data_IF_935464525674
#
_entry.id   IF_935464525674
#
_cell.length_a   1.000
_cell.length_b   1.000
_cell.length_c   1.000
_cell.angle_alpha   90.00
_cell.angle_beta   90.00
_cell.angle_gamma   90.00
#
_symmetry.space_group_name_H-M   'P 1'
#
loop_
_entity.id
_entity.type
_entity.pdbx_description
1 polymer ?
#
# COMPACT_ATOMS: atom_id res chain seq x y z
N UNK A 1 20.18 -27.94 -30.23
CA UNK A 1 20.67 -26.30 -31.39
C UNK A 1 21.94 -26.61 -31.86
N UNK A 2 21.92 -26.54 -33.20
CA UNK A 2 23.50 -27.09 -33.68
C UNK A 2 24.10 -25.99 -33.43
N UNK A 3 25.84 -26.32 -33.57
CA UNK A 3 26.74 -25.05 -33.08
C UNK A 3 26.37 -24.13 -34.23
N UNK A 4 26.35 -24.11 -35.14
CA UNK A 4 26.36 -23.43 -36.52
C UNK A 4 25.38 -22.34 -36.64
N UNK A 5 23.92 -22.74 -36.45
CA UNK A 5 23.12 -21.61 -35.60
C UNK A 5 22.96 -20.84 -34.28
N UNK A 6 24.05 -21.24 -33.43
CA UNK A 6 24.13 -20.59 -32.77
C UNK A 6 25.28 -19.08 -33.17
N UNK A 7 25.94 -19.79 -33.54
CA UNK A 7 26.94 -18.82 -34.25
C UNK A 7 26.11 -17.80 -35.54
N UNK A 8 25.48 -18.14 -36.12
CA UNK A 8 24.43 -17.24 -37.20
C UNK A 8 23.80 -16.32 -36.07
N UNK A 9 23.24 -16.71 -35.21
CA UNK A 9 22.58 -16.08 -34.22
C UNK A 9 23.23 -14.62 -33.24
N UNK A 10 24.52 -15.50 -33.07
CA UNK A 10 25.62 -14.46 -32.32
C UNK A 10 25.74 -13.08 -33.30
N UNK A 11 25.82 -13.48 -34.85
CA UNK A 11 26.85 -12.61 -35.83
C UNK A 11 25.54 -11.47 -36.07
N UNK A 12 24.16 -12.51 -36.22
CA UNK A 12 23.21 -11.30 -36.49
C UNK A 12 22.56 -10.13 -35.66
N UNK A 13 23.06 -10.81 -33.99
CA UNK A 13 22.76 -9.87 -32.73
C UNK A 13 24.20 -8.82 -32.78
N UNK A 14 25.36 -9.06 -33.54
CA UNK A 14 26.23 -8.42 -32.97
C UNK A 14 25.99 -6.72 -33.42
N UNK A 15 26.18 -5.93 -32.54
CA UNK A 15 26.01 -4.38 -32.46
C UNK A 15 26.37 -4.00 -33.92
N UNK A 16 27.82 -4.11 -34.45
CA UNK A 16 28.29 -4.05 -35.93
C UNK A 16 28.01 -4.82 -37.13
N UNK A 17 26.51 -5.59 -37.10
CA UNK A 17 26.52 -5.97 -38.04
C UNK A 17 25.81 -5.25 -39.59
N UNK A 18 26.41 -5.54 -40.42
CA UNK A 18 26.05 -4.94 -41.65
C UNK A 18 26.02 -6.00 -42.36
N UNK A 19 24.63 -5.73 -42.77
CA UNK A 19 23.22 -6.74 -43.60
C UNK A 19 23.85 -6.89 -45.20
N UNK A 20 24.71 -5.54 -45.74
CA UNK A 20 24.42 -5.54 -47.35
C UNK A 20 26.03 -6.50 -47.41
N UNK A 21 27.17 -6.29 -46.40
CA UNK A 21 28.52 -6.92 -46.43
C UNK A 21 28.14 -8.49 -46.06
N UNK A 22 27.44 -9.08 -45.12
CA UNK A 22 26.72 -10.13 -44.51
C UNK A 22 26.26 -10.54 -46.05
N UNK A 23 25.50 -10.13 -46.73
CA UNK A 23 24.55 -10.73 -47.99
C UNK A 23 25.72 -10.78 -49.12
N UNK A 24 26.61 -10.23 -49.57
CA UNK A 24 28.00 -9.94 -50.17
C UNK A 24 28.29 -11.34 -49.82
N UNK A 25 29.33 -11.36 -48.95
CA UNK A 25 29.76 -12.53 -48.35
C UNK A 25 29.54 -14.13 -48.46
N UNK A 26 27.90 -14.07 -48.01
CA UNK A 26 27.42 -14.85 -48.54
C UNK A 26 27.08 -15.40 -49.95
N UNK A 27 26.86 -14.40 -50.47
CA UNK A 27 26.76 -14.82 -52.02
C UNK A 27 28.14 -15.27 -52.72
N UNK A 28 29.12 -14.56 -52.36
CA UNK A 28 30.58 -14.86 -52.79
C UNK A 28 31.06 -16.29 -52.36
N UNK A 29 30.71 -17.10 -51.14
CA UNK A 29 30.72 -17.84 -50.78
C UNK A 29 29.91 -19.26 -50.96
N UNK A 30 29.01 -18.65 -51.76
CA UNK A 30 28.20 -19.95 -51.89
C UNK A 30 28.32 -20.47 -53.34
N UNK A 31 28.70 -21.91 -53.45
CA UNK A 31 28.92 -22.40 -54.51
C UNK A 31 27.47 -22.81 -55.37
N UNK A 32 26.33 -22.04 -55.50
CA UNK A 32 25.21 -22.29 -56.06
C UNK A 32 23.86 -21.77 -55.02
N UNK A 33 22.79 -21.95 -56.06
CA UNK A 33 21.55 -21.79 -55.51
C UNK A 33 20.98 -22.03 -54.56
N UNK A 34 21.07 -23.54 -54.89
CA UNK A 34 20.61 -24.64 -52.95
C UNK A 34 21.47 -23.49 -51.93
N UNK A 35 22.91 -23.64 -52.31
CA UNK A 35 23.13 -23.10 -50.74
C UNK A 35 23.06 -21.48 -50.32
N UNK A 36 22.59 -20.99 -50.91
CA UNK A 36 21.66 -19.30 -50.75
C UNK A 36 20.21 -19.89 -49.98
N UNK A 37 19.73 -21.03 -50.64
CA UNK A 37 18.14 -20.97 -50.22
C UNK A 37 18.15 -21.83 -48.94
N UNK A 38 19.31 -22.54 -48.14
CA UNK A 38 19.45 -23.47 -46.94
C UNK A 38 19.99 -21.70 -46.25
N UNK A 39 20.68 -21.03 -46.48
CA UNK A 39 20.81 -20.18 -45.81
C UNK A 39 19.80 -18.96 -45.32
N UNK A 40 19.18 -18.58 -46.68
CA UNK A 40 17.75 -18.24 -46.56
C UNK A 40 16.62 -18.71 -45.33
N UNK A 41 16.65 -20.16 -45.55
CA UNK A 41 15.83 -20.77 -44.67
C UNK A 41 16.60 -20.77 -43.14
N UNK A 42 17.69 -20.87 -42.45
CA UNK A 42 18.04 -20.75 -41.70
C UNK A 42 17.68 -19.27 -41.13
N UNK A 43 18.13 -18.57 -42.05
CA UNK A 43 17.74 -16.99 -41.29
C UNK A 43 15.75 -16.85 -41.05
N UNK A 44 15.08 -17.39 -41.55
CA UNK A 44 13.89 -17.34 -41.71
C UNK A 44 13.64 -18.08 -40.13
N UNK A 45 13.86 -19.29 -40.28
CA UNK A 45 13.70 -19.85 -38.71
C UNK A 45 14.18 -19.15 -37.85
N UNK A 46 15.24 -19.12 -37.85
CA UNK A 46 15.52 -18.15 -36.47
C UNK A 46 14.94 -16.84 -36.28
N UNK A 47 14.50 -16.53 -36.95
CA UNK A 47 13.54 -15.08 -37.46
C UNK A 47 12.28 -15.66 -36.65
N UNK A 48 11.39 -16.42 -37.08
CA UNK A 48 10.41 -17.16 -36.43
C UNK A 48 10.38 -17.38 -35.34
N UNK A 49 11.32 -18.34 -35.27
CA UNK A 49 11.79 -18.94 -33.65
C UNK A 49 11.81 -17.13 -32.46
N UNK A 50 12.55 -16.38 -32.69
CA UNK A 50 12.98 -14.63 -32.18
C UNK A 50 11.96 -14.24 -32.00
N UNK A 51 10.80 -14.42 -33.23
CA UNK A 51 9.03 -13.75 -33.13
C UNK A 51 8.24 -14.61 -31.62
N UNK A 52 8.38 -15.77 -31.83
CA UNK A 52 8.00 -16.54 -30.91
C UNK A 52 8.09 -16.72 -29.41
N UNK A 53 9.85 -16.50 -29.32
CA UNK A 53 10.63 -16.25 -27.92
C UNK A 53 9.89 -14.55 -27.21
N UNK A 54 10.13 -13.68 -28.23
CA UNK A 54 9.87 -12.60 -27.99
C UNK A 54 8.49 -12.55 -27.23
N UNK A 55 7.35 -12.88 -27.98
CA UNK A 55 5.81 -13.34 -27.68
C UNK A 55 5.86 -13.66 -25.99
N UNK A 56 6.42 -15.18 -25.75
CA UNK A 56 6.59 -15.46 -24.82
C UNK A 56 7.36 -14.73 -23.49
N UNK A 57 8.47 -13.76 -23.57
CA UNK A 57 8.72 -12.62 -22.84
C UNK A 57 7.96 -12.06 -22.47
N UNK A 58 7.16 -11.85 -23.65
CA UNK A 58 5.94 -10.26 -23.35
C UNK A 58 5.27 -10.82 -22.39
N UNK A 59 4.35 -11.99 -22.80
CA UNK A 59 2.97 -12.60 -22.31
C UNK A 59 3.68 -13.07 -20.37
N UNK A 60 5.04 -13.36 -20.57
CA UNK A 60 5.60 -14.00 -19.17
C UNK A 60 5.69 -12.48 -18.02
N UNK A 61 6.39 -11.61 -19.10
CA UNK A 61 6.40 -10.37 -18.23
C UNK A 61 5.45 -9.74 -17.91
N UNK A 62 4.42 -9.70 -18.53
CA UNK A 62 2.75 -9.43 -18.54
C UNK A 62 2.04 -10.13 -17.24
N UNK A 63 2.10 -11.28 -17.07
CA UNK A 63 1.73 -11.67 -16.13
C UNK A 63 2.36 -11.90 -14.73
N UNK A 64 3.81 -11.74 -15.07
CA UNK A 64 4.11 -11.10 -13.89
C UNK A 64 4.09 -9.89 -12.93
N UNK A 65 3.72 -8.73 -13.93
CA UNK A 65 3.46 -7.40 -13.77
C UNK A 65 1.97 -7.74 -12.72
N UNK A 66 1.22 -8.05 -13.30
CA UNK A 66 0.02 -8.27 -12.73
C UNK A 66 0.20 -9.12 -11.45
N UNK A 67 0.66 -10.48 -11.33
CA UNK A 67 0.76 -11.11 -10.04
C UNK A 67 1.60 -9.93 -8.94
N UNK A 68 2.59 -9.28 -9.49
CA UNK A 68 3.43 -8.22 -8.71
C UNK A 68 2.50 -7.62 -7.83
N UNK A 69 1.62 -6.79 -9.24
CA UNK A 69 0.61 -6.03 -8.83
C UNK A 69 0.06 -6.38 -7.81
N UNK A 70 -0.74 -7.49 -7.57
CA UNK A 70 -1.75 -7.97 -6.82
C UNK A 70 -1.13 -7.51 -5.70
N UNK A 71 0.14 -8.68 -5.20
CA UNK A 71 0.36 -8.78 -3.95
C UNK A 71 0.86 -7.61 -3.75
N UNK A 72 1.26 -6.11 -4.46
CA UNK A 72 1.05 -5.08 -3.70
C UNK A 72 -0.17 -4.64 -2.94
N UNK A 73 -0.70 -4.66 -3.99
CA UNK A 73 -2.31 -4.29 -3.27
C UNK A 73 -3.00 -5.48 -1.89
N UNK A 74 -2.57 -6.55 -2.33
CA UNK A 74 -2.84 -7.29 -0.98
C UNK A 74 -2.12 -6.76 0.47
N UNK A 75 -1.04 -6.11 0.24
CA UNK A 75 -0.20 -6.01 1.13
C UNK A 75 -0.81 -4.26 1.63
N UNK A 76 -1.36 -3.56 0.65
CA UNK A 76 -1.32 -2.27 1.10
C UNK A 76 -2.49 -2.79 1.78
N UNK A 77 -3.28 -3.39 1.71
CA UNK A 77 -4.83 -3.67 2.28
C UNK A 77 -4.56 -4.30 3.77
N UNK A 78 -3.63 -5.24 3.94
CA UNK A 78 -3.03 -5.77 5.67
C UNK A 78 -2.22 -4.41 6.11
N UNK A 79 -1.65 -3.72 5.34
CA UNK A 79 -1.03 -2.65 6.04
C UNK A 79 -1.88 -1.74 7.22
N UNK A 80 -3.38 -1.63 5.93
CA UNK A 80 -4.12 -0.42 6.15
C UNK A 80 -5.18 -1.13 7.58
N UNK A 81 -5.18 -2.47 7.44
CA UNK A 81 -5.85 -2.98 8.23
C UNK A 81 -4.97 -2.66 9.58
N UNK A 82 -4.06 -3.01 9.57
CA UNK A 82 -2.59 -3.07 10.84
C UNK A 82 -2.69 -2.41 11.58
N UNK A 83 -3.06 -0.27 10.75
CA UNK A 83 -2.54 0.90 10.86
C UNK A 83 -3.93 0.79 11.51
N UNK A 84 -5.14 0.36 11.09
CA UNK A 84 -6.17 0.25 11.66
C UNK A 84 -6.51 -0.29 13.47
N UNK A 85 -6.00 -1.49 13.66
CA UNK A 85 -5.77 -1.76 14.91
C UNK A 85 -4.64 -1.36 15.65
N UNK A 86 -4.29 -1.10 15.01
CA UNK A 86 -2.95 0.21 16.36
C UNK A 86 -3.77 1.32 16.64
N UNK A 87 -4.41 1.70 15.83
CA UNK A 87 -5.37 3.03 16.12
C UNK A 87 -6.25 3.04 17.50
N UNK A 88 -6.98 1.70 17.17
CA UNK A 88 -8.34 1.21 17.94
C UNK A 88 -7.40 0.98 19.37
N UNK A 89 -6.78 0.19 19.47
CA UNK A 89 -5.69 0.17 20.85
C UNK A 89 -5.14 1.14 21.90
N UNK A 90 -4.84 1.99 20.68
CA UNK A 90 -3.94 3.23 21.37
C UNK A 90 -5.47 4.22 22.06
N UNK A 91 -6.38 3.89 21.37
CA UNK A 91 -8.10 4.86 21.74
C UNK A 91 -8.30 3.86 22.92
N UNK A 92 -8.50 2.51 22.96
CA UNK A 92 -8.87 1.71 24.20
C UNK A 92 -8.10 2.20 25.48
N UNK A 93 -6.79 2.13 25.26
CA UNK A 93 -5.10 2.57 26.37
C UNK A 93 -5.83 4.04 26.58
N UNK A 94 -6.07 4.96 26.37
CA UNK A 94 -6.35 6.55 26.80
C UNK A 94 -8.01 6.44 27.16
N UNK A 95 -8.39 5.42 26.72
CA UNK A 95 -10.06 5.73 27.27
C UNK A 95 -9.73 4.90 28.67
N UNK A 96 -8.62 3.51 28.75
CA UNK A 96 -8.53 3.26 30.14
C UNK A 96 -7.79 3.64 31.14
N UNK A 97 -7.09 4.57 30.46
CA UNK A 97 -6.10 4.98 31.24
C UNK A 97 -7.09 6.69 31.94
N UNK A 98 -7.81 6.95 30.79
CA UNK A 98 -8.73 8.13 31.49
C UNK A 98 -9.88 7.80 32.28
N UNK A 99 -9.78 6.32 32.41
CA UNK A 99 -11.10 5.83 33.84
C UNK A 99 -10.73 5.89 34.46
N UNK A 100 -9.19 5.09 34.39
CA UNK A 100 -8.03 5.15 36.17
C UNK A 100 -7.79 6.45 36.63
N UNK A 101 -7.49 7.67 36.17
CA UNK A 101 -7.09 8.84 36.27
C UNK A 101 -8.98 9.34 37.30
N UNK A 102 -9.85 9.00 36.62
CA UNK A 102 -11.48 9.77 36.64
C UNK A 102 -11.39 9.03 38.37
N UNK A 103 -11.56 7.86 38.52
CA UNK A 103 -11.23 7.11 40.06
C UNK A 103 -10.56 7.40 40.83
N UNK A 104 -9.30 7.82 40.61
CA UNK A 104 -8.48 8.54 41.65
C UNK A 104 -8.87 10.31 42.19
N UNK A 105 -9.37 10.66 41.23
CA UNK A 105 -10.07 12.22 41.67
C UNK A 105 -11.22 12.37 41.88
N UNK A 106 -12.14 11.26 41.87
CA UNK A 106 -13.41 10.78 42.66
C UNK A 106 -12.93 10.15 43.86
N UNK A 107 -12.59 9.65 44.39
CA UNK A 107 -11.84 9.05 45.51
C UNK A 107 -11.00 10.43 46.75
N UNK A 108 -10.26 10.81 46.11
CA UNK A 108 -9.44 12.75 46.15
C UNK A 108 -10.68 13.70 46.77
N UNK A 109 -11.68 13.52 45.70
CA UNK A 109 -13.07 14.46 46.12
C UNK A 109 -13.72 14.42 47.36
N UNK A 110 -13.90 12.77 47.30
CA UNK A 110 -14.64 12.16 48.05
C UNK A 110 -14.22 12.38 49.79
N UNK A 111 -12.36 12.12 49.90
CA UNK A 111 -11.88 12.32 50.93
C UNK A 111 -12.11 13.98 51.35
N UNK A 112 -11.55 14.51 50.37
CA UNK A 112 -11.25 16.36 50.63
C UNK A 112 -12.56 16.60 51.32
N UNK A 113 -13.64 16.47 50.53
CA UNK A 113 -15.23 16.55 51.78
C UNK A 113 -15.58 15.68 52.93
N UNK A 114 -14.95 14.79 52.78
CA UNK A 114 -15.26 14.22 54.64
C UNK A 114 -14.72 14.86 55.07
N UNK A 115 -13.39 15.21 54.47
CA UNK A 115 -11.72 16.36 55.56
C UNK A 115 -12.30 18.05 56.16
N UNK A 116 -13.19 18.61 54.99
CA UNK A 116 -13.73 19.98 55.19
C UNK A 116 -14.93 19.77 54.75
N UNK A 117 -15.99 19.23 55.68
CA UNK A 117 -17.55 19.15 55.65
C UNK A 117 -17.80 21.32 55.54
N UNK A 118 -18.54 20.90 54.23
CA UNK A 118 -19.20 22.77 54.38
C UNK A 118 -20.38 22.86 55.50
N UNK A 119 -20.04 24.43 56.51
CA UNK A 119 -21.03 24.90 57.43
C UNK A 119 -21.45 25.24 57.08
N UNK A 120 -22.95 24.50 56.57
CA UNK A 120 -24.30 25.30 56.08
C UNK A 120 -25.20 26.11 57.52
N UNK A 121 -24.69 27.46 58.02
CA UNK A 121 -24.89 28.08 59.17
C UNK A 121 -26.63 28.24 59.11
N UNK A 122 -27.13 27.47 60.35
CA UNK A 122 -28.68 27.97 60.87
C UNK A 122 -28.64 29.10 61.11
N UNK A 123 -29.84 29.50 60.38
CA UNK A 123 -30.17 30.99 60.89
C UNK A 123 -31.69 31.02 60.97
N UNK A 124 -31.51 30.85 62.62
CA UNK A 124 -32.83 31.11 63.63
C UNK A 124 -34.23 31.66 62.81
N UNK A 125 -35.73 30.91 63.32
CA UNK A 125 -37.11 31.10 63.31
C UNK A 125 -37.25 31.84 63.93
N UNK A 126 -37.28 33.16 64.04
CA UNK A 126 -37.97 34.60 64.90
C UNK A 126 -39.50 34.67 64.63
N UNK A 127 -40.28 33.56 65.36
CA UNK A 127 -41.81 34.05 65.93
C UNK A 127 -41.70 35.59 66.13
N UNK A 128 -42.40 37.15 66.10
CA UNK A 128 -42.90 37.66 66.31
C UNK A 128 -44.15 38.86 65.89
N UNK A 129 -45.18 38.35 66.17
CA UNK A 129 -46.26 39.79 66.36
C UNK A 129 -46.89 40.53 64.95
N UNK A 130 -48.15 40.84 64.81
CA UNK A 130 -49.14 41.80 64.19
C UNK A 130 -48.75 43.19 64.57
N UNK A 131 -48.95 43.98 63.44
CA UNK A 131 -49.71 45.29 63.38
C UNK A 131 -50.60 45.51 61.90
N UNK A 132 -51.50 46.19 62.14
CA UNK A 132 -52.13 46.98 61.19
C UNK A 132 -51.78 48.18 60.40
N UNK A 133 -52.79 47.97 59.31
CA UNK A 133 -52.82 49.23 58.32
C UNK A 133 -52.53 49.06 56.92
N UNK A 134 -53.33 49.15 55.76
CA UNK A 134 -53.79 50.39 55.67
C UNK A 134 -55.36 49.94 54.92
N UNK A 135 -56.44 51.43 55.59
CA UNK A 135 -57.65 51.93 55.03
C UNK A 135 -57.69 53.05 53.99
N UNK A 136 -58.04 52.71 52.95
CA UNK A 136 -58.25 54.68 52.13
C UNK A 136 -57.49 54.63 51.05
N UNK A 137 -58.08 54.63 49.94
CA UNK A 137 -59.30 55.32 49.46
C UNK A 137 -59.09 56.01 48.19
N UNK A 138 -60.29 56.34 47.51
CA UNK A 138 -60.34 56.68 46.03
C UNK A 138 -60.56 55.74 44.40
#
# INVERSE_FOLDING_TARGET
MSETGNRLRKLLESPNFDPQNYVKQLSQQSDGDRDLQEHRQKIQNLADETAQNLKKNVYKNYRQFIETAKEISYLESEMYQLSHILTEQKSIMESITQALLSTDKDETSKEMQAAFPKETEGGEAEDAHLTAGESGGG
#
